data_IF_264770009376
#
_entry.id   IF_264770009376
#
_cell.length_a   1.000
_cell.length_b   1.000
_cell.length_c   1.000
_cell.angle_alpha   90.00
_cell.angle_beta   90.00
_cell.angle_gamma   90.00
#
_symmetry.space_group_name_H-M   'P 1'
#
loop_
_entity.id
_entity.type
_entity.pdbx_description
1 polymer ?
#
# COMPACT_ATOMS: atom_id res chain seq x y z
N UNK A 1 9.32 -12.30 -27.37
CA UNK A 1 9.17 -12.78 -26.24
C UNK A 1 7.66 -13.43 -26.54
N UNK A 2 6.90 -13.97 -25.54
CA UNK A 2 5.93 -14.84 -26.00
C UNK A 2 4.98 -13.62 -25.92
N UNK A 3 3.15 -13.16 -26.07
CA UNK A 3 2.58 -11.93 -25.63
C UNK A 3 1.98 -12.87 -24.08
N UNK A 4 1.84 -13.84 -24.30
CA UNK A 4 1.53 -14.25 -22.97
C UNK A 4 2.73 -14.39 -21.73
N UNK A 5 3.79 -14.34 -22.35
CA UNK A 5 5.01 -14.24 -20.80
C UNK A 5 4.79 -12.95 -20.32
N UNK A 6 4.82 -12.05 -21.41
CA UNK A 6 5.13 -10.81 -20.85
C UNK A 6 3.77 -10.12 -20.39
N UNK A 7 2.76 -10.23 -20.34
CA UNK A 7 1.55 -10.81 -19.61
C UNK A 7 1.68 -11.03 -18.30
N UNK A 8 2.55 -12.48 -17.99
CA UNK A 8 2.27 -12.94 -16.36
C UNK A 8 3.52 -11.26 -16.23
N UNK A 9 4.64 -11.31 -16.32
CA UNK A 9 5.91 -10.20 -16.08
C UNK A 9 5.22 -9.44 -15.65
N UNK A 10 4.15 -8.40 -16.36
CA UNK A 10 3.49 -7.07 -15.97
C UNK A 10 2.53 -7.74 -15.35
N UNK A 11 2.11 -8.56 -14.87
CA UNK A 11 0.79 -9.21 -13.55
C UNK A 11 2.07 -8.86 -12.84
N UNK A 12 2.99 -9.69 -12.66
CA UNK A 12 3.97 -9.84 -10.99
C UNK A 12 4.34 -8.25 -11.17
N UNK A 13 4.63 -7.80 -11.66
CA UNK A 13 5.15 -6.08 -10.99
C UNK A 13 3.69 -5.50 -10.67
N UNK A 14 2.97 -5.78 -11.17
CA UNK A 14 1.45 -4.46 -10.64
C UNK A 14 0.88 -5.55 -9.21
N UNK A 15 1.28 -6.97 -9.32
CA UNK A 15 0.86 -7.23 -7.86
C UNK A 15 1.73 -7.38 -6.67
N UNK A 16 3.40 -7.35 -7.71
CA UNK A 16 4.14 -6.31 -6.31
C UNK A 16 3.83 -5.24 -5.83
N UNK A 17 3.77 -4.29 -6.92
CA UNK A 17 3.08 -2.66 -6.68
C UNK A 17 1.88 -2.60 -5.57
N UNK A 18 1.27 -3.73 -5.23
CA UNK A 18 -0.15 -3.89 -4.36
C UNK A 18 0.16 -3.67 -2.88
N UNK A 19 1.73 -4.80 -2.44
CA UNK A 19 2.08 -4.46 -0.87
C UNK A 19 3.13 -3.36 -0.22
N UNK A 20 3.57 -2.78 -1.30
CA UNK A 20 4.55 -1.86 -1.16
C UNK A 20 3.64 -0.84 -0.83
N UNK A 21 3.79 -0.12 0.34
CA UNK A 21 3.04 1.18 0.52
C UNK A 21 3.07 2.50 -0.32
N UNK A 22 2.64 3.37 -0.98
CA UNK A 22 3.08 4.50 -1.93
C UNK A 22 3.53 3.61 -3.36
N UNK A 23 3.69 2.96 -3.64
CA UNK A 23 3.58 2.06 -4.93
C UNK A 23 1.94 1.92 -5.23
N UNK A 24 1.28 1.96 -6.18
CA UNK A 24 -0.01 1.82 -6.76
C UNK A 24 0.54 0.84 -8.12
N UNK A 25 -0.38 -0.34 -7.77
CA UNK A 25 -0.55 -1.73 -9.25
C UNK A 25 -1.69 -1.00 -10.08
N UNK A 26 -2.14 0.06 -9.54
CA UNK A 26 -2.36 0.54 -11.22
C UNK A 26 -1.83 1.64 -12.05
N UNK A 27 -1.14 2.59 -11.25
CA UNK A 27 -0.19 3.29 -11.39
C UNK A 27 0.73 2.66 -12.65
N UNK A 28 1.67 1.43 -12.12
CA UNK A 28 1.98 0.52 -12.62
C UNK A 28 1.65 0.04 -13.87
N UNK A 29 0.12 -0.45 -13.86
CA UNK A 29 -0.38 -0.60 -14.78
C UNK A 29 -0.49 0.37 -15.98
N UNK A 30 -0.64 1.62 -15.99
CA UNK A 30 -0.98 2.73 -17.16
C UNK A 30 0.34 2.98 -17.39
N UNK A 31 1.77 3.23 -16.64
CA UNK A 31 2.65 2.82 -16.86
C UNK A 31 3.38 1.68 -18.24
N UNK A 32 2.72 0.39 -17.82
CA UNK A 32 3.14 -0.31 -19.06
C UNK A 32 2.21 -0.17 -19.86
N UNK A 33 0.89 0.42 -20.07
CA UNK A 33 0.18 0.47 -21.11
C UNK A 33 -0.94 -0.64 -21.15
N UNK A 34 -1.52 -1.06 -19.77
CA UNK A 34 -1.55 -2.62 -19.43
C UNK A 34 -3.23 -1.74 -19.00
N UNK A 35 -3.34 -0.46 -18.37
CA UNK A 35 -4.49 -0.02 -17.46
C UNK A 35 -5.89 -0.24 -18.48
N UNK A 36 -6.20 0.33 -19.38
CA UNK A 36 -7.00 0.68 -20.56
C UNK A 36 -7.51 -1.04 -20.65
N UNK A 37 -6.41 -1.83 -21.14
CA UNK A 37 -6.75 -3.35 -22.16
C UNK A 37 -7.52 -3.53 -21.04
N UNK A 38 -6.41 -4.01 -19.24
CA UNK A 38 -7.52 -4.77 -18.29
C UNK A 38 -8.33 -4.20 -18.14
N UNK A 39 -9.21 -2.95 -17.92
CA UNK A 39 -10.34 -2.48 -17.70
C UNK A 39 -11.26 -2.53 -18.77
N UNK A 40 -11.06 -2.50 -19.92
CA UNK A 40 -11.98 -3.53 -20.87
C UNK A 40 -12.32 -4.52 -21.02
N UNK A 41 -11.21 -5.28 -20.66
CA UNK A 41 -10.74 -6.66 -20.55
C UNK A 41 -12.25 -7.42 -19.51
N UNK A 42 -12.25 -6.52 -18.26
CA UNK A 42 -13.08 -6.58 -16.91
C UNK A 42 -14.13 -6.66 -17.32
N UNK A 43 -14.49 -5.04 -17.71
CA UNK A 43 -15.91 -4.47 -18.38
C UNK A 43 -16.40 -5.27 -19.45
N UNK A 44 -15.89 -5.42 -20.40
CA UNK A 44 -15.99 -6.49 -21.79
C UNK A 44 -16.45 -7.75 -21.50
N UNK A 45 -16.08 -8.63 -19.95
CA UNK A 45 -15.90 -9.65 -19.89
C UNK A 45 -16.85 -10.86 -20.32
N UNK A 46 -18.52 -10.20 -20.11
CA UNK A 46 -19.80 -10.82 -20.72
C UNK A 46 -19.92 -10.70 -22.05
N UNK A 47 -19.30 -9.99 -22.64
CA UNK A 47 -19.48 -9.47 -24.17
C UNK A 47 -18.35 -10.60 -25.08
N UNK A 48 -17.13 -10.98 -24.86
CA UNK A 48 -16.29 -12.05 -25.17
C UNK A 48 -15.57 -12.62 -24.19
N UNK A 49 -16.18 -14.12 -23.42
CA UNK A 49 -15.73 -14.37 -22.04
C UNK A 49 -14.57 -14.54 -22.27
N UNK A 50 -13.85 -15.51 -23.72
CA UNK A 50 -12.99 -16.30 -24.19
C UNK A 50 -11.76 -15.61 -24.23
N UNK A 51 -11.87 -14.10 -25.27
CA UNK A 51 -11.44 -13.47 -25.43
C UNK A 51 -10.50 -12.59 -24.19
N UNK A 52 -11.40 -12.25 -23.27
CA UNK A 52 -10.87 -11.47 -22.16
C UNK A 52 -10.52 -12.26 -21.01
N UNK A 53 -11.07 -13.81 -20.79
CA UNK A 53 -10.09 -14.87 -19.86
C UNK A 53 -9.09 -14.90 -20.01
N UNK A 54 -8.61 -15.12 -21.55
CA UNK A 54 -7.68 -15.49 -22.50
C UNK A 54 -6.47 -14.29 -22.10
N UNK A 55 -7.11 -13.04 -22.01
CA UNK A 55 -5.93 -11.98 -21.63
C UNK A 55 -5.99 -11.45 -20.53
N UNK A 56 -7.00 -11.60 -19.36
CA UNK A 56 -6.63 -11.58 -17.97
C UNK A 56 -6.26 -12.53 -16.91
N UNK A 57 -6.39 -13.69 -17.65
CA UNK A 57 -5.49 -15.15 -17.20
C UNK A 57 -4.43 -15.25 -16.61
N UNK A 58 -3.38 -14.75 -17.61
CA UNK A 58 -1.48 -14.51 -17.39
C UNK A 58 -1.74 -13.15 -16.30
N UNK A 59 -2.37 -12.21 -17.06
CA UNK A 59 -1.93 -10.93 -16.26
C UNK A 59 -2.08 -11.20 -14.54
N UNK A 60 -3.35 -11.93 -14.17
CA UNK A 60 -3.72 -12.23 -12.20
C UNK A 60 -2.92 -13.20 -12.25
N UNK A 61 -3.04 -14.33 -12.89
CA UNK A 61 -1.52 -15.45 -12.20
C UNK A 61 -0.38 -14.86 -12.29
N UNK A 62 -0.06 -13.86 -12.99
CA UNK A 62 1.38 -13.08 -12.97
C UNK A 62 1.28 -12.43 -11.33
N UNK A 63 0.01 -11.66 -11.30
CA UNK A 63 -0.85 -10.41 -9.89
C UNK A 63 -0.47 -11.48 -8.93
N UNK A 64 -1.19 -12.75 -8.98
CA UNK A 64 -1.16 -13.63 -7.87
C UNK A 64 0.33 -13.82 -7.18
N UNK A 65 0.94 -14.40 -8.56
CA UNK A 65 2.26 -14.61 -7.97
C UNK A 65 3.14 -13.67 -7.69
N UNK A 66 3.19 -12.39 -7.97
CA UNK A 66 4.08 -11.02 -7.74
C UNK A 66 3.34 -10.89 -6.59
N UNK A 67 2.01 -10.88 -6.02
CA UNK A 67 1.66 -10.82 -4.49
C UNK A 67 2.03 -11.89 -3.57
N UNK A 68 2.19 -12.64 -3.64
CA UNK A 68 2.58 -13.75 -2.55
C UNK A 68 3.84 -13.68 -2.77
N UNK A 69 4.54 -13.53 -3.65
CA UNK A 69 6.19 -13.27 -3.31
C UNK A 69 6.85 -12.52 -2.73
N UNK A 70 6.16 -11.33 -3.40
CA UNK A 70 6.52 -10.03 -2.38
C UNK A 70 5.78 -10.36 -1.10
N UNK A 71 4.85 -11.21 -0.64
CA UNK A 71 4.01 -11.33 0.67
C UNK A 71 5.20 -12.07 1.70
N UNK A 72 5.81 -13.01 0.74
CA UNK A 72 6.89 -13.83 1.21
C UNK A 72 7.98 -13.23 1.41
N UNK A 73 8.21 -12.16 0.72
CA UNK A 73 9.71 -11.69 0.77
C UNK A 73 9.81 -10.65 1.51
N UNK A 74 8.40 -9.46 1.84
CA UNK A 74 8.74 -8.69 2.58
C UNK A 74 8.52 -9.39 4.47
N UNK A 75 7.82 -10.64 4.59
CA UNK A 75 7.60 -11.31 5.65
C UNK A 75 9.20 -11.82 6.31
N UNK A 76 10.05 -12.22 5.29
CA UNK A 76 11.38 -12.61 5.61
C UNK A 76 12.10 -11.03 5.81
N UNK A 77 11.69 -10.29 5.30
CA UNK A 77 12.54 -9.09 5.34
C UNK A 77 12.65 -8.28 7.06
N UNK A 78 10.87 -8.64 6.95
CA UNK A 78 10.59 -8.35 8.54
C UNK A 78 11.17 -9.03 10.01
N UNK A 79 11.33 -10.09 9.57
CA UNK A 79 11.82 -11.26 10.25
C UNK A 79 13.32 -10.37 10.44
N UNK A 80 14.10 -10.09 9.79
CA UNK A 80 15.52 -9.93 10.33
C UNK A 80 15.74 -7.76 10.08
N UNK A 81 15.06 -7.22 9.52
CA UNK A 81 15.17 -5.75 9.24
C UNK A 81 13.73 -5.23 9.75
N UNK A 82 13.25 -5.39 10.73
CA UNK A 82 11.86 -5.09 11.46
C UNK A 82 12.30 -3.29 11.26
N UNK A 83 13.00 -2.99 12.07
CA UNK A 83 13.14 -1.79 12.50
C UNK A 83 13.18 -0.51 11.13
N UNK A 84 14.39 -1.37 10.56
CA UNK A 84 14.40 -0.51 8.92
C UNK A 84 13.44 -0.62 7.98
N UNK A 85 12.70 -1.65 7.57
CA UNK A 85 11.62 -1.73 6.84
C UNK A 85 10.60 -1.25 7.45
N UNK A 86 10.07 -1.03 8.44
CA UNK A 86 9.14 -0.06 9.21
C UNK A 86 9.70 1.52 9.38
N UNK A 87 10.65 2.20 9.44
CA UNK A 87 11.24 3.43 9.00
C UNK A 87 11.08 3.64 7.45
N UNK A 88 11.42 2.36 6.36
CA UNK A 88 11.05 2.97 5.20
C UNK A 88 9.92 2.61 4.71
N UNK A 89 9.12 2.18 5.39
CA UNK A 89 7.42 1.98 5.19
C UNK A 89 6.73 3.43 5.56
N UNK A 90 6.93 3.98 6.51
CA UNK A 90 6.95 5.18 7.76
C UNK A 90 6.96 6.01 7.02
N UNK A 91 8.45 6.37 6.18
CA UNK A 91 9.08 7.60 5.68
C UNK A 91 8.37 7.58 4.02
N UNK A 92 8.15 6.34 3.87
CA UNK A 92 7.44 6.40 2.35
C UNK A 92 5.85 6.85 2.29
N UNK A 93 5.16 6.80 3.80
CA UNK A 93 3.61 6.94 3.79
C UNK A 93 3.71 8.48 4.27
N UNK A 94 4.79 8.82 5.20
CA UNK A 94 5.15 10.81 5.41
C UNK A 94 5.54 11.51 3.94
N UNK A 95 6.46 10.81 3.26
CA UNK A 95 6.65 11.26 1.80
C UNK A 95 5.48 11.35 1.23
N UNK A 96 4.45 10.45 0.94
CA UNK A 96 3.10 10.75 0.00
C UNK A 96 2.04 11.73 0.58
N UNK A 97 2.16 12.53 1.86
CA UNK A 97 1.23 13.23 2.44
C UNK A 97 1.38 14.73 1.93
N UNK A 98 2.49 15.48 1.28
CA UNK A 98 2.78 16.59 0.72
C UNK A 98 2.19 16.47 -0.49
N UNK A 99 1.90 15.52 -1.34
CA UNK A 99 1.09 15.46 -2.71
C UNK A 99 -0.09 14.89 -2.33
N UNK A 100 -0.85 14.17 -1.06
CA UNK A 100 -1.85 14.32 -1.04
C UNK A 100 -2.99 15.83 -0.73
N UNK A 101 -2.12 16.83 0.40
CA UNK A 101 -2.53 18.02 0.61
C UNK A 101 -2.69 18.92 -0.69
N UNK A 102 -1.66 18.79 -1.09
CA UNK A 102 -1.55 19.48 -2.82
C UNK A 102 -2.67 19.15 -3.53
N UNK A 103 -3.10 17.89 -3.70
CA UNK A 103 -4.64 17.49 -4.13
C UNK A 103 -5.57 17.48 -3.79
N UNK A 104 -5.70 17.22 -2.36
CA UNK A 104 -7.04 18.11 -1.13
C UNK A 104 -7.44 19.20 -1.79
N UNK A 105 -6.29 20.62 -1.83
CA UNK A 105 -6.63 21.96 -2.00
C UNK A 105 -6.51 22.70 -3.27
N UNK A 106 -6.08 22.13 -4.12
CA UNK A 106 -5.37 22.43 -5.40
C UNK A 106 -4.99 23.87 -4.93
N UNK A 107 -5.24 25.16 -5.66
CA UNK A 107 -4.38 26.11 -5.59
C UNK A 107 -4.95 27.30 -4.18
N UNK A 108 -5.51 26.41 -3.63
CA UNK A 108 -6.04 27.63 -3.00
C UNK A 108 -5.45 27.42 -1.42
N UNK A 109 -5.30 28.38 -0.33
CA UNK A 109 -4.67 28.51 0.62
C UNK A 109 -5.39 27.74 1.91
N UNK A 110 -5.15 26.60 2.64
CA UNK A 110 -5.59 25.99 3.76
C UNK A 110 -6.64 27.33 4.60
N UNK A 111 -8.22 26.63 4.15
CA UNK A 111 -8.99 27.47 4.90
C UNK A 111 -9.11 27.12 6.62
N UNK A 112 -9.13 27.89 7.29
CA UNK A 112 -9.00 27.61 8.54
C UNK A 112 -10.10 26.27 9.05
N UNK A 113 -11.15 25.91 8.63
CA UNK A 113 -11.80 25.32 8.29
C UNK A 113 -11.71 23.37 8.20
N UNK A 114 -10.43 23.44 7.02
CA UNK A 114 -9.63 22.42 6.98
C UNK A 114 -8.67 21.92 8.17
N UNK A 115 -8.27 22.97 8.55
CA UNK A 115 -6.96 22.32 10.38
C UNK A 115 -8.20 21.79 11.34
N UNK A 116 -9.65 22.32 11.32
CA UNK A 116 -10.35 21.47 11.77
C UNK A 116 -10.34 20.03 11.80
N UNK A 117 -10.66 19.33 10.26
CA UNK A 117 -10.70 19.07 9.98
C UNK A 117 -9.92 17.51 10.39
N UNK A 118 -8.72 17.83 10.39
CA UNK A 118 -7.50 17.22 10.48
C UNK A 118 -7.10 17.16 11.77
N UNK A 119 -7.30 18.19 12.65
CA UNK A 119 -7.49 18.01 14.19
C UNK A 119 -8.72 17.00 14.65
N UNK A 120 -9.78 16.81 14.01
CA UNK A 120 -10.58 15.98 14.39
C UNK A 120 -10.34 14.64 13.87
N UNK A 121 -9.66 14.44 12.94
CA UNK A 121 -9.37 13.00 12.16
C UNK A 121 -8.21 12.53 13.34
N UNK A 122 -7.64 13.33 13.25
CA UNK A 122 -6.50 12.79 14.43
C UNK A 122 -6.93 12.52 15.97
N UNK A 123 -7.67 13.15 16.34
CA UNK A 123 -8.69 13.20 17.79
C UNK A 123 -9.18 11.69 17.43
N UNK A 124 -9.85 12.08 16.51
CA UNK A 124 -10.52 9.94 16.40
C UNK A 124 -10.03 9.21 16.24
N UNK A 125 -8.64 9.16 15.46
CA UNK A 125 -8.07 8.02 15.19
C UNK A 125 -6.93 7.58 17.06
N UNK A 126 -6.56 8.69 17.28
CA UNK A 126 -5.71 8.23 19.38
C UNK A 126 -7.04 7.72 19.77
N UNK A 127 -8.69 8.49 19.77
CA UNK A 127 -9.54 7.80 20.85
C UNK A 127 -9.70 6.55 19.86
N UNK A 128 -9.33 5.79 18.87
CA UNK A 128 -9.91 4.47 18.51
C UNK A 128 -8.55 3.87 18.96
N UNK A 129 -7.32 3.79 18.79
CA UNK A 129 -5.86 3.77 18.99
C UNK A 129 -6.70 3.67 20.71
N UNK A 130 -6.44 4.58 21.94
CA UNK A 130 -7.09 4.25 23.31
C UNK A 130 -8.17 2.98 23.49
N UNK A 131 -9.00 3.34 22.57
CA UNK A 131 -10.21 2.59 23.19
C UNK A 131 -9.85 0.90 22.93
N UNK A 132 -9.13 0.52 21.94
CA UNK A 132 -8.50 -0.70 21.45
C UNK A 132 -7.48 -1.26 22.60
N UNK A 133 -6.94 -0.18 23.02
CA UNK A 133 -6.21 -0.54 24.68
C UNK A 133 -6.90 -0.71 25.61
N UNK A 134 -8.58 0.04 25.97
CA UNK A 134 -9.06 -0.53 26.99
C UNK A 134 -9.77 -1.97 26.49
N UNK A 135 -10.28 -2.06 25.34
CA UNK A 135 -11.30 -3.02 25.12
C UNK A 135 -10.21 -4.94 25.28
N UNK A 136 -9.18 -4.39 25.47
CA UNK A 136 -8.22 -5.79 26.20
C UNK A 136 -8.67 -7.03 25.04
N UNK A 137 -8.82 -6.51 23.95
CA UNK A 137 -8.58 -7.74 22.77
C UNK A 137 -7.10 -8.64 22.60
N UNK A 138 -6.51 -9.18 23.72
CA UNK A 138 -5.37 -9.51 23.94
C UNK A 138 -5.58 -11.18 22.90
N UNK A 139 -5.03 -11.07 21.61
CA UNK A 139 -5.31 -12.05 20.88
C UNK A 139 -6.10 -11.78 19.52
N UNK A 140 -5.82 -11.50 18.27
CA UNK A 140 -5.07 -12.04 17.41
C UNK A 140 -4.71 -11.01 16.37
N UNK A 141 -3.54 -10.64 15.58
CA UNK A 141 -2.19 -10.42 16.04
C UNK A 141 -1.07 -9.63 15.77
N UNK A 142 -1.13 -8.84 17.15
CA UNK A 142 -0.44 -7.68 16.94
C UNK A 142 -0.08 -7.38 18.19
N UNK A 143 -0.52 -9.06 19.31
CA UNK A 143 0.17 -8.58 21.03
C UNK A 143 0.99 -8.98 21.68
N UNK A 144 2.35 -9.12 20.82
CA UNK A 144 3.23 -9.41 21.31
C UNK A 144 4.97 -9.15 20.24
N UNK A 145 4.89 -7.74 19.40
CA UNK A 145 6.36 -7.31 18.68
C UNK A 145 6.60 -6.00 19.12
N UNK A 146 6.71 -5.99 20.78
CA UNK A 146 5.88 -5.99 21.57
C UNK A 146 6.82 -5.33 22.41
N UNK A 147 5.75 -4.73 23.31
CA UNK A 147 6.76 -3.76 24.70
C UNK A 147 7.71 -2.12 24.45
N UNK A 148 7.97 -2.62 23.34
CA UNK A 148 8.81 -1.17 23.07
C UNK A 148 8.63 -0.94 21.32
N UNK A 149 7.74 0.09 21.10
CA UNK A 149 7.71 0.91 20.15
C UNK A 149 8.93 2.22 20.12
N UNK A 150 9.56 1.85 21.58
CA UNK A 150 10.28 2.69 22.47
C UNK A 150 11.01 3.71 21.85
N UNK A 151 11.13 5.01 22.32
CA UNK A 151 9.90 5.65 22.61
C UNK A 151 9.41 6.75 21.73
N UNK A 152 8.13 5.94 20.86
CA UNK A 152 8.12 6.65 19.74
C UNK A 152 8.74 6.60 18.63
N UNK A 153 9.08 5.37 17.98
CA UNK A 153 10.66 4.95 17.34
C UNK A 153 11.41 5.98 17.85
N UNK A 154 11.95 6.27 18.58
CA UNK A 154 12.76 7.38 19.21
C UNK A 154 11.96 8.54 18.60
N UNK A 155 11.63 9.03 17.93
CA UNK A 155 10.58 10.11 17.75
C UNK A 155 10.31 10.41 15.97
N UNK A 156 9.45 9.39 15.55
CA UNK A 156 9.58 9.08 13.90
C UNK A 156 10.49 9.19 13.27
N UNK A 157 11.98 9.16 13.89
CA UNK A 157 13.08 8.94 12.34
C UNK A 157 14.79 9.55 13.18
N UNK A 158 14.13 10.06 14.54
CA UNK A 158 15.57 11.08 14.77
C UNK A 158 16.37 9.89 15.16
N UNK A 159 17.42 9.73 15.07
CA UNK A 159 18.78 8.65 16.31
C UNK A 159 19.87 7.96 15.14
N UNK A 160 19.91 7.77 13.78
CA UNK A 160 20.99 6.99 13.59
C UNK A 160 21.92 7.55 12.27
N UNK A 161 21.78 8.69 12.18
CA UNK A 161 23.44 9.56 12.01
C UNK A 161 24.12 10.14 13.56
N UNK A 162 23.34 10.24 14.58
CA UNK A 162 24.41 10.79 15.96
C UNK A 162 24.28 9.56 16.85
#
# INVERSE_FOLDING_TARGET
MNLFLSKILAGFVIGAGAIIPGLSGGILAVSMGLYQPTIEAITGFFKAPKKNFNFLLPLGIGGVIGFVVFMFLIDSLFAKYQTEIVCLFMGLVIGSIPSFLKEANGDEPFKKTNWLYIILGFAFAITLVLLGFFTGESGTGAAAASRELTPLLAALCGGIIM
#
